data_IF_278113369491
#
_entry.id   IF_278113369491
#
_cell.length_a   1.000
_cell.length_b   1.000
_cell.length_c   1.000
_cell.angle_alpha   90.00
_cell.angle_beta   90.00
_cell.angle_gamma   90.00
#
_symmetry.space_group_name_H-M   'P 1'
#
loop_
_entity.id
_entity.type
_entity.pdbx_description
1 polymer ?
#
# COMPACT_ATOMS: atom_id res chain seq x y z
N UNK A 1 -18.38 -0.49 -3.09
CA UNK A 1 -17.26 -0.41 -4.16
C UNK A 1 -17.06 -1.83 -4.41
N UNK A 2 -16.68 -3.09 -3.86
CA UNK A 2 -16.43 -4.03 -3.94
C UNK A 2 -17.51 -4.92 -5.10
N UNK A 3 -19.33 -4.68 -4.43
CA UNK A 3 -20.38 -4.80 -5.52
C UNK A 3 -20.41 -4.46 -6.15
N UNK A 4 -19.52 -3.21 -6.96
CA UNK A 4 -19.28 -2.54 -7.93
C UNK A 4 -18.79 -3.70 -8.91
N UNK A 5 -17.61 -4.27 -8.85
CA UNK A 5 -17.07 -4.82 -8.90
C UNK A 5 -17.59 -7.01 -9.36
N UNK A 6 -18.08 -7.14 -8.66
CA UNK A 6 -18.74 -8.09 -8.18
C UNK A 6 -19.86 -8.59 -9.54
N UNK A 7 -20.55 -7.33 -9.85
CA UNK A 7 -21.16 -7.45 -11.29
C UNK A 7 -20.68 -7.05 -12.88
N UNK A 8 -19.17 -7.05 -12.53
CA UNK A 8 -18.62 -6.63 -13.77
C UNK A 8 -17.69 -7.71 -14.07
N UNK A 9 -17.40 -7.99 -15.56
CA UNK A 9 -16.65 -8.83 -16.06
C UNK A 9 -14.94 -9.31 -15.02
N UNK A 10 -14.39 -9.97 -15.11
CA UNK A 10 -13.00 -10.24 -15.14
C UNK A 10 -12.13 -9.49 -15.86
N UNK A 11 -11.59 -8.46 -15.24
CA UNK A 11 -10.99 -7.02 -16.15
C UNK A 11 -9.65 -7.27 -14.93
N UNK A 12 -8.62 -6.33 -16.02
CA UNK A 12 -8.20 -5.54 -15.37
C UNK A 12 -7.41 -4.51 -14.40
N UNK A 13 -7.27 -4.31 -13.05
CA UNK A 13 -7.35 -3.25 -12.32
C UNK A 13 -5.84 -2.90 -12.37
N UNK A 14 -6.31 -1.36 -12.91
CA UNK A 14 -4.65 -0.84 -12.48
C UNK A 14 -4.42 0.08 -10.76
N UNK A 15 -3.59 -0.04 -10.19
CA UNK A 15 -3.74 0.91 -9.07
C UNK A 15 -2.26 1.44 -8.66
N UNK A 16 -1.99 2.25 -8.19
CA UNK A 16 -0.58 3.34 -7.61
C UNK A 16 -0.55 2.12 -6.19
N UNK A 17 1.00 1.64 -6.17
CA UNK A 17 1.13 1.07 -4.90
C UNK A 17 1.11 1.97 -3.24
N UNK A 18 0.20 2.29 -2.76
CA UNK A 18 -0.44 2.71 -1.72
C UNK A 18 -0.31 1.60 -0.33
N UNK A 19 -0.68 1.83 0.43
CA UNK A 19 -0.55 1.16 1.97
C UNK A 19 -2.01 0.27 1.96
N UNK A 20 -2.98 0.81 1.35
CA UNK A 20 -4.36 0.61 1.15
C UNK A 20 -4.90 -0.65 -0.22
N UNK A 21 -3.69 -0.08 -0.95
CA UNK A 21 -4.00 -0.71 -2.83
C UNK A 21 -4.12 -2.05 -2.50
N UNK A 22 -2.94 -2.67 -1.97
CA UNK A 22 -2.67 -4.27 -1.50
C UNK A 22 -3.87 -4.82 -0.60
N UNK A 23 -4.77 -4.13 -0.36
CA UNK A 23 -5.55 -4.77 0.46
C UNK A 23 -6.84 -4.94 -0.67
N UNK A 24 -6.94 -3.94 -1.53
CA UNK A 24 -7.45 -4.23 -2.69
C UNK A 24 -7.37 -4.95 -3.66
N UNK A 25 -5.83 -5.21 -4.07
CA UNK A 25 -5.27 -6.09 -5.20
C UNK A 25 -6.08 -7.73 -4.25
N UNK A 26 -6.11 -7.99 -3.11
CA UNK A 26 -6.19 -9.09 -2.79
C UNK A 26 -7.94 -9.52 -3.06
N UNK A 27 -8.58 -8.66 -2.60
CA UNK A 27 -10.04 -8.55 -2.61
C UNK A 27 -10.14 -8.48 -4.04
N UNK A 28 -9.95 -8.10 -4.81
CA UNK A 28 -10.35 -7.84 -6.17
C UNK A 28 -9.56 -8.97 -7.29
N UNK A 29 -8.23 -9.84 -6.87
CA UNK A 29 -7.94 -10.76 -7.16
C UNK A 29 -8.82 -12.09 -6.71
N UNK A 30 -9.93 -11.95 -5.36
CA UNK A 30 -10.77 -13.25 -5.24
C UNK A 30 -11.64 -12.89 -5.49
N UNK A 31 -12.49 -11.92 -6.58
CA UNK A 31 -13.22 -11.86 -7.42
C UNK A 31 -12.77 -12.31 -8.59
N UNK A 32 -11.83 -12.43 -9.00
CA UNK A 32 -11.28 -12.69 -10.12
C UNK A 32 -10.96 -11.91 -11.61
N UNK A 33 -10.65 -10.69 -10.97
CA UNK A 33 -9.90 -9.57 -11.52
C UNK A 33 -8.75 -9.73 -11.35
N UNK A 34 -7.72 -9.10 -12.83
CA UNK A 34 -6.46 -9.46 -12.47
C UNK A 34 -6.20 -7.94 -12.20
N UNK A 35 -4.73 -7.74 -11.22
CA UNK A 35 -4.82 -6.50 -10.57
C UNK A 35 -2.96 -6.15 -10.95
N UNK A 36 -2.68 -4.69 -11.27
CA UNK A 36 -1.38 -4.12 -11.32
C UNK A 36 -1.39 -3.24 -10.49
N UNK A 37 -0.20 -3.39 -9.76
CA UNK A 37 0.02 -2.07 -8.83
C UNK A 37 1.81 -1.88 -9.39
N UNK A 38 1.53 -0.68 -9.42
CA UNK A 38 3.00 0.10 -10.25
C UNK A 38 3.40 1.19 -8.80
N UNK A 39 4.33 1.20 -9.06
CA UNK A 39 5.14 2.32 -7.78
C UNK A 39 4.62 3.85 -7.79
N UNK A 40 4.46 4.47 -7.48
CA UNK A 40 4.54 6.09 -7.11
C UNK A 40 5.16 6.73 -8.39
N UNK A 41 6.18 6.41 -8.02
CA UNK A 41 7.69 6.78 -9.25
C UNK A 41 7.62 6.65 -10.41
N UNK A 42 6.64 5.43 -11.11
CA UNK A 42 6.56 5.08 -12.25
C UNK A 42 5.30 6.14 -12.79
N UNK A 43 4.07 6.11 -12.26
CA UNK A 43 2.99 6.50 -12.37
C UNK A 43 3.39 8.46 -12.37
N UNK A 44 4.13 8.91 -11.39
CA UNK A 44 4.40 10.59 -11.21
C UNK A 44 4.59 10.93 -12.68
N UNK A 45 5.21 10.68 -13.33
CA UNK A 45 6.05 10.66 -14.91
C UNK A 45 4.63 10.85 -15.87
N UNK A 46 3.42 10.26 -15.58
CA UNK A 46 2.16 10.48 -16.37
C UNK A 46 1.57 11.56 -15.97
N UNK A 47 1.53 11.94 -14.68
CA UNK A 47 0.41 13.02 -13.99
C UNK A 47 0.83 14.37 -14.85
N UNK A 48 -0.43 14.94 -15.39
CA UNK A 48 -0.01 16.15 -16.27
C UNK A 48 -0.60 16.98 -15.00
N UNK A 49 -0.07 18.20 -15.69
CA UNK A 49 0.22 19.11 -13.79
C UNK A 49 -1.36 19.11 -13.35
N UNK A 50 -1.10 19.20 -11.73
CA UNK A 50 -1.79 19.51 -11.01
C UNK A 50 -2.53 17.94 -10.27
N UNK A 51 -2.41 18.42 -8.53
CA UNK A 51 -3.15 17.10 -8.19
C UNK A 51 -4.52 17.33 -7.98
N UNK A 52 -5.68 16.12 -9.13
CA UNK A 52 -6.80 16.22 -9.02
C UNK A 52 -7.07 14.39 -9.39
N UNK A 53 -8.03 13.93 -8.31
CA UNK A 53 -8.11 12.39 -8.61
C UNK A 53 -8.69 11.61 -10.27
N UNK A 54 -9.04 13.26 -11.36
CA UNK A 54 -9.26 12.91 -12.40
C UNK A 54 -7.07 12.47 -12.92
N UNK A 55 -6.95 14.08 -12.77
CA UNK A 55 -5.64 13.55 -13.57
C UNK A 55 -4.31 11.95 -13.07
N UNK A 56 -4.50 11.95 -11.67
CA UNK A 56 -4.50 10.48 -11.42
C UNK A 56 -4.92 9.47 -11.78
N UNK A 57 -6.50 9.55 -11.99
CA UNK A 57 -6.76 7.86 -12.99
C UNK A 57 -6.07 8.06 -14.55
N UNK A 58 -6.32 9.32 -15.07
CA UNK A 58 -5.51 9.07 -16.60
C UNK A 58 -4.12 8.71 -16.26
N UNK A 59 -3.49 8.95 -15.23
CA UNK A 59 -2.31 8.72 -15.29
C UNK A 59 -1.97 7.01 -15.06
N UNK A 60 -2.70 7.02 -14.20
CA UNK A 60 -2.85 5.48 -13.69
C UNK A 60 -3.18 4.48 -14.76
N UNK A 61 -3.95 4.89 -15.49
CA UNK A 61 -4.44 4.35 -17.17
C UNK A 61 -3.44 4.02 -18.17
N UNK A 62 -3.31 5.10 -18.08
CA UNK A 62 -1.95 5.10 -19.08
C UNK A 62 -0.46 4.19 -18.98
N UNK A 63 -0.33 4.87 -17.47
CA UNK A 63 1.16 3.52 -17.17
C UNK A 63 0.72 2.20 -17.23
N UNK A 64 -0.44 1.45 -17.00
CA UNK A 64 -1.09 0.45 -16.87
C UNK A 64 -0.74 -0.36 -18.12
N UNK A 65 -0.83 0.48 -19.22
CA UNK A 65 -0.92 0.15 -20.71
C UNK A 65 0.48 -0.20 -21.52
N UNK A 66 1.97 0.61 -20.34
CA UNK A 66 3.13 0.80 -20.78
C UNK A 66 3.58 -0.73 -21.12
N UNK A 67 4.32 -1.08 -21.92
CA UNK A 67 4.74 -2.66 -22.39
C UNK A 67 5.80 -3.01 -21.36
N UNK A 68 7.04 -2.14 -21.07
CA UNK A 68 7.94 -1.84 -20.09
C UNK A 68 7.70 -1.28 -18.79
N UNK A 69 6.53 -1.61 -18.21
CA UNK A 69 5.81 -1.05 -17.25
C UNK A 69 5.89 -2.27 -16.03
N UNK A 70 6.91 -2.00 -14.66
CA UNK A 70 6.44 -2.65 -13.93
C UNK A 70 5.92 -2.44 -12.72
N UNK A 71 5.54 -4.06 -12.57
CA UNK A 71 4.27 -4.48 -11.39
C UNK A 71 5.16 -5.30 -10.23
N UNK A 72 4.24 -4.25 -9.08
CA UNK A 72 5.16 -4.65 -7.85
C UNK A 72 3.92 -6.39 -7.72
N UNK A 73 4.62 -6.91 -7.17
CA UNK A 73 3.63 -8.61 -6.65
C UNK A 73 2.58 -8.05 -6.04
N UNK A 74 1.42 -8.92 -5.97
CA UNK A 74 0.79 -8.77 -4.15
C UNK A 74 1.08 -9.49 -3.45
N UNK A 75 1.58 -9.08 -2.51
CA UNK A 75 2.37 -10.01 -1.31
C UNK A 75 1.12 -10.36 -0.15
N UNK A 76 1.53 -11.47 0.42
CA UNK A 76 0.61 -12.18 1.09
C UNK A 76 0.02 -11.38 2.59
N UNK A 77 -0.87 -11.65 3.19
CA UNK A 77 -1.26 -10.64 4.26
C UNK A 77 -0.38 -10.81 5.87
N UNK A 78 0.06 -12.57 5.22
CA UNK A 78 1.21 -13.32 6.97
C UNK A 78 2.43 -12.35 6.73
N UNK A 79 2.49 -12.42 5.50
CA UNK A 79 4.08 -11.57 5.67
C UNK A 79 4.03 -10.01 6.18
N UNK A 80 2.65 -9.48 5.94
CA UNK A 80 2.92 -8.08 6.77
C UNK A 80 1.91 -8.05 8.28
N UNK A 81 1.80 -8.90 9.08
CA UNK A 81 1.40 -8.75 10.29
C UNK A 81 2.98 -9.52 10.69
N UNK A 82 3.30 -10.56 10.48
CA UNK A 82 4.55 -11.14 11.23
C UNK A 82 5.55 -9.29 10.87
N UNK A 83 5.54 -8.79 10.23
CA UNK A 83 6.49 -7.12 10.45
C UNK A 83 5.93 -6.25 11.31
N UNK A 84 4.18 -5.90 11.31
CA UNK A 84 3.80 -5.21 12.22
C UNK A 84 3.89 -5.70 13.31
N UNK A 85 4.04 -6.82 14.22
CA UNK A 85 4.26 -7.61 14.94
C UNK A 85 5.74 -7.33 15.62
N UNK A 86 6.45 -7.36 14.96
CA UNK A 86 7.96 -6.95 14.83
C UNK A 86 7.83 -5.41 15.02
N UNK A 87 7.42 -4.22 14.74
CA UNK A 87 7.58 -3.47 14.86
C UNK A 87 6.83 -2.81 15.90
N UNK A 88 5.86 -3.29 16.20
CA UNK A 88 5.04 -3.15 17.70
C UNK A 88 5.77 -3.43 18.90
N UNK A 89 6.86 -5.00 18.98
CA UNK A 89 7.77 -5.22 19.71
C UNK A 89 8.80 -4.29 19.75
N UNK A 90 9.66 -4.06 18.88
CA UNK A 90 10.88 -3.25 18.46
C UNK A 90 9.87 -1.42 19.19
N UNK A 91 9.16 -0.99 19.27
CA UNK A 91 8.90 0.07 19.89
C UNK A 91 8.23 -0.10 21.13
N UNK A 92 7.67 -1.21 21.39
CA UNK A 92 7.28 -0.97 22.79
C UNK A 92 8.72 -1.38 23.73
N UNK A 93 9.42 -2.23 23.34
CA UNK A 93 11.06 -2.26 23.84
C UNK A 93 11.81 -0.81 23.95
N UNK A 94 11.84 0.06 23.11
CA UNK A 94 12.55 1.73 23.27
C UNK A 94 11.18 2.16 23.89
N UNK A 95 10.22 2.29 24.31
CA UNK A 95 9.36 3.01 25.73
C UNK A 95 10.15 2.49 26.52
N UNK A 96 9.96 1.11 26.98
CA UNK A 96 10.20 1.11 28.45
C UNK A 96 11.62 0.78 28.71
N UNK A 97 12.52 1.20 27.47
CA UNK A 97 13.99 1.58 27.56
C UNK A 97 13.84 2.90 28.39
N UNK A 98 13.30 3.64 27.41
CA UNK A 98 13.32 5.37 27.69
C UNK A 98 12.47 5.75 29.24
N UNK A 99 11.74 4.92 29.89
CA UNK A 99 10.83 4.72 31.01
C UNK A 99 11.83 4.63 31.85
N UNK A 100 12.49 3.25 31.83
CA UNK A 100 13.58 2.94 33.25
C UNK A 100 14.91 3.81 33.07
N UNK A 101 15.35 4.83 32.29
CA UNK A 101 16.22 6.04 31.99
C UNK A 101 15.91 6.93 32.44
N UNK A 102 14.41 7.10 32.26
CA UNK A 102 13.71 8.35 33.08
C UNK A 102 13.41 8.52 34.45
N UNK A 103 13.27 7.21 34.86
CA UNK A 103 13.18 6.57 36.50
C UNK A 103 14.32 6.66 37.08
N UNK A 104 15.57 6.01 36.44
CA UNK A 104 16.78 6.44 36.88
C UNK A 104 17.56 7.87 37.34
N UNK A 105 17.42 8.97 36.40
CA UNK A 105 17.76 9.88 35.80
C UNK A 105 17.47 11.06 36.76
N UNK A 106 15.81 10.73 37.47
CA UNK A 106 14.96 11.54 38.18
C UNK A 106 15.87 11.88 39.53
N UNK A 107 16.47 12.75 40.15
CA UNK A 107 16.77 12.74 41.17
C UNK A 107 16.04 13.07 42.34
N UNK A 108 14.57 13.02 42.12
CA UNK A 108 14.03 13.53 43.29
C UNK A 108 13.08 12.13 43.92
N UNK A 109 13.79 10.86 43.67
CA UNK A 109 13.42 9.57 44.09
C UNK A 109 14.61 9.10 45.48
#
# INVERSE_FOLDING_TARGET
>A
MLEVFHNLPDSLVGMEDCASARCWARELTKLGHGDRLMQPSCVKGYVKRGKTDKADAESICGAVSWLSMHFDPVKAEERRDLLMGHKAREFLVRQRTLTVNAIRADPGL
#
